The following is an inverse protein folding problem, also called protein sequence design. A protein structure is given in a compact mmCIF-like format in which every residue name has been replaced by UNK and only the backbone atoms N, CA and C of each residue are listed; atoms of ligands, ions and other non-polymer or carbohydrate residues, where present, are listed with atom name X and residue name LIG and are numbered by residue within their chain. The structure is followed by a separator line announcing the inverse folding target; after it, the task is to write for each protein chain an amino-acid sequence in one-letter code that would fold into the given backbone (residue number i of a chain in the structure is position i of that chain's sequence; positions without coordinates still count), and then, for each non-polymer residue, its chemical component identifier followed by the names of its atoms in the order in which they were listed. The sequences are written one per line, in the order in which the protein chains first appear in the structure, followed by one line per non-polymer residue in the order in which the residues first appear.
data_IF_731950830991
#
_entry.id   IF_731950830991
#
_cell.length_a   1.000
_cell.length_b   1.000
_cell.length_c   1.000
_cell.angle_alpha   90.00
_cell.angle_beta   90.00
_cell.angle_gamma   90.00
#
_symmetry.space_group_name_H-M   'P 1'
#
loop_
_entity.id
_entity.type
_entity.pdbx_description
1 polymer ?
#
# COMPACT_ATOMS: atom_id res chain seq x y z
N UNK A 1 22.15 -7.71 -5.27
CA UNK A 1 21.34 -6.40 -5.59
C UNK A 1 22.91 -5.67 -5.54
N UNK A 2 22.52 -4.72 -6.63
CA UNK A 2 23.82 -3.48 -7.06
C UNK A 2 23.01 -2.20 -6.92
N UNK A 3 24.04 -1.55 -7.31
CA UNK A 3 23.78 0.21 -6.76
C UNK A 3 24.79 1.01 -5.58
N UNK A 4 24.70 2.57 -5.96
CA UNK A 4 25.65 2.85 -4.33
C UNK A 4 24.63 3.63 -3.50
N UNK A 5 23.00 3.50 -4.10
CA UNK A 5 22.07 4.26 -3.33
C UNK A 5 21.45 3.64 -3.52
N UNK A 6 20.11 3.87 -2.36
CA UNK A 6 18.54 3.24 -2.62
C UNK A 6 17.80 3.16 -4.05
N UNK A 7 18.25 4.67 -4.61
CA UNK A 7 17.52 5.36 -5.31
C UNK A 7 18.05 4.15 -6.91
N UNK A 8 19.28 3.81 -6.82
CA UNK A 8 20.03 3.63 -8.02
C UNK A 8 19.88 1.75 -7.61
N UNK A 9 19.20 1.39 -6.82
CA UNK A 9 19.15 -0.46 -6.08
C UNK A 9 18.71 -1.39 -7.57
N UNK A 10 19.47 -2.13 -7.59
CA UNK A 10 18.73 -3.05 -9.10
C UNK A 10 18.88 -3.96 -8.84
N UNK A 11 18.25 -5.46 -8.97
CA UNK A 11 18.13 -6.73 -9.10
C UNK A 11 18.87 -7.14 -10.27
N UNK A 12 20.38 -7.28 -9.96
CA UNK A 12 21.60 -8.02 -11.10
C UNK A 12 20.90 -9.43 -11.11
N UNK A 13 19.95 -10.17 -12.25
CA UNK A 13 19.31 -11.37 -12.28
C UNK A 13 20.62 -12.38 -12.61
N UNK A 14 21.32 -13.56 -11.58
CA UNK A 14 22.00 -14.33 -11.94
C UNK A 14 21.36 -15.17 -13.25
N UNK A 15 21.97 -16.41 -13.59
CA UNK A 15 21.52 -17.11 -14.97
C UNK A 15 20.14 -17.34 -14.95
N UNK A 16 20.18 -18.17 -13.63
CA UNK A 16 19.03 -18.48 -13.38
C UNK A 16 17.84 -17.41 -13.24
N UNK A 17 18.02 -16.22 -12.84
CA UNK A 17 17.20 -15.06 -12.89
C UNK A 17 16.33 -14.91 -14.18
N UNK A 18 18.05 -14.62 -14.98
CA UNK A 18 17.51 -14.35 -16.61
C UNK A 18 16.79 -15.64 -17.57
N UNK A 19 16.96 -16.61 -17.14
CA UNK A 19 15.66 -17.74 -17.35
C UNK A 19 14.33 -17.88 -16.89
N UNK A 20 14.34 -17.46 -15.46
CA UNK A 20 13.07 -17.08 -14.88
C UNK A 20 12.53 -15.75 -15.47
N UNK A 21 13.14 -14.80 -15.52
CA UNK A 21 12.44 -14.07 -16.35
C UNK A 21 12.22 -14.05 -18.39
N UNK A 22 12.68 -14.81 -18.91
CA UNK A 22 12.66 -15.37 -20.09
C UNK A 22 11.42 -15.95 -20.65
N UNK A 23 11.36 -17.14 -19.54
CA UNK A 23 9.89 -18.07 -19.61
C UNK A 23 8.67 -17.31 -18.93
N UNK A 24 8.79 -16.46 -18.38
CA UNK A 24 7.45 -15.79 -17.61
C UNK A 24 7.51 -14.76 -18.96
N UNK A 25 7.90 -14.26 -19.47
CA UNK A 25 8.37 -13.12 -20.47
C UNK A 25 7.25 -13.96 -22.02
N UNK A 26 7.61 -15.28 -22.39
CA UNK A 26 7.49 -16.45 -22.73
C UNK A 26 5.84 -17.04 -22.61
N UNK A 27 5.53 -16.51 -21.93
CA UNK A 27 3.98 -17.09 -21.70
C UNK A 27 2.77 -16.62 -22.40
N UNK A 28 3.45 -15.29 -22.59
CA UNK A 28 2.17 -14.75 -23.98
C UNK A 28 2.54 -15.72 -25.25
N UNK A 29 3.56 -16.03 -25.67
CA UNK A 29 3.23 -16.52 -26.98
C UNK A 29 3.13 -18.52 -26.65
N UNK A 30 3.27 -18.74 -25.51
CA UNK A 30 2.91 -20.06 -24.94
C UNK A 30 1.37 -20.34 -25.09
N UNK A 31 0.77 -18.96 -24.36
CA UNK A 31 -0.87 -19.62 -24.26
C UNK A 31 -1.74 -19.46 -25.65
N UNK A 32 -0.92 -18.40 -26.15
CA UNK A 32 -1.36 -17.94 -27.52
C UNK A 32 -1.35 -19.50 -28.58
N UNK A 33 -0.39 -19.81 -28.56
CA UNK A 33 0.24 -20.94 -29.71
C UNK A 33 -0.69 -22.35 -29.25
N UNK A 34 -0.80 -22.63 -27.88
CA UNK A 34 -1.76 -23.63 -27.24
C UNK A 34 -3.30 -23.12 -27.25
N UNK A 35 -3.46 -22.37 -26.79
CA UNK A 35 -5.21 -22.14 -26.93
C UNK A 35 -5.65 -21.14 -27.92
N UNK A 36 -5.09 -20.05 -28.69
CA UNK A 36 -5.33 -19.16 -29.34
C UNK A 36 -5.79 -17.87 -28.31
N UNK A 37 -5.83 -18.02 -27.36
CA UNK A 37 -5.99 -16.71 -26.66
C UNK A 37 -4.63 -15.69 -26.19
N UNK A 38 -5.33 -14.53 -26.47
CA UNK A 38 -4.23 -13.51 -25.71
C UNK A 38 -4.11 -13.16 -24.37
N UNK A 39 -2.53 -13.44 -23.67
CA UNK A 39 -2.55 -12.90 -22.60
C UNK A 39 -1.14 -12.02 -22.93
N UNK A 40 -0.94 -10.78 -21.91
CA UNK A 40 -0.22 -9.72 -22.29
C UNK A 40 0.65 -10.35 -20.69
N UNK A 41 1.75 -9.74 -20.90
CA UNK A 41 3.24 -9.54 -19.60
C UNK A 41 3.19 -8.10 -19.56
N UNK A 42 2.23 -7.59 -18.56
CA UNK A 42 2.67 -6.05 -18.43
C UNK A 42 3.57 -5.72 -18.24
N UNK A 43 4.13 -6.34 -16.56
CA UNK A 43 5.05 -5.79 -15.86
C UNK A 43 5.48 -6.98 -15.08
N UNK A 44 6.69 -7.25 -14.31
CA UNK A 44 7.30 -8.00 -14.08
C UNK A 44 8.65 -7.20 -12.88
N UNK A 45 8.85 -7.95 -11.55
CA UNK A 45 10.40 -7.89 -11.20
C UNK A 45 10.40 -8.93 -10.17
N UNK A 46 11.65 -9.62 -10.58
CA UNK A 46 12.69 -10.56 -9.89
C UNK A 46 12.76 -9.77 -8.99
N UNK A 47 12.71 -10.40 -7.87
CA UNK A 47 13.18 -10.23 -6.41
C UNK A 47 14.21 -12.00 -5.81
N UNK A 48 15.14 -10.98 -4.93
CA UNK A 48 16.02 -12.62 -4.26
C UNK A 48 15.02 -13.52 -3.88
N UNK A 49 14.07 -13.73 -3.16
CA UNK A 49 13.43 -14.56 -2.83
C UNK A 49 12.16 -14.91 -3.60
N UNK A 50 11.82 -14.05 -4.05
CA UNK A 50 10.11 -14.17 -5.09
C UNK A 50 10.10 -13.56 -6.24
N UNK A 51 9.34 -13.51 -7.42
CA UNK A 51 8.80 -12.85 -8.25
C UNK A 51 6.89 -12.01 -8.25
N UNK A 52 7.48 -11.15 -8.50
CA UNK A 52 6.07 -10.87 -9.13
C UNK A 52 6.00 -10.77 -10.58
N UNK A 53 4.50 -10.28 -11.01
CA UNK A 53 4.67 -10.10 -12.41
C UNK A 53 3.02 -9.99 -12.76
N UNK A 54 2.49 -8.98 -13.27
CA UNK A 54 1.20 -8.51 -13.54
C UNK A 54 0.72 -9.28 -15.00
N UNK A 55 0.16 -10.10 -15.35
CA UNK A 55 -0.47 -10.53 -16.72
C UNK A 55 -1.95 -9.85 -16.96
N UNK A 56 -2.28 -9.47 -17.98
CA UNK A 56 -3.49 -9.21 -18.60
C UNK A 56 -4.11 -10.25 -19.16
N UNK A 57 -5.09 -10.67 -18.93
CA UNK A 57 -5.99 -11.73 -19.85
C UNK A 57 -7.31 -11.11 -20.83
N UNK A 58 -7.12 -11.08 -22.15
CA UNK A 58 -7.31 -10.25 -22.62
C UNK A 58 -9.40 -11.59 -23.75
N UNK A 59 -8.84 -12.33 -23.37
CA UNK A 59 -9.76 -13.85 -23.75
C UNK A 59 -10.14 -14.19 -22.73
N UNK A 60 -11.56 -15.12 -22.72
CA UNK A 60 -11.71 -16.03 -22.44
C UNK A 60 -11.30 -17.22 -22.24
N UNK A 61 -10.56 -17.74 -21.02
CA UNK A 61 -9.62 -18.89 -21.79
C UNK A 61 -10.32 -20.38 -22.06
N UNK A 62 -9.87 -21.43 -22.97
CA UNK A 62 -10.61 -22.04 -23.54
C UNK A 62 -11.15 -23.13 -21.67
N UNK A 63 -11.96 -24.16 -21.50
CA UNK A 63 -12.62 -25.69 -20.82
C UNK A 63 -10.93 -25.79 -20.56
N UNK A 64 -10.72 -26.12 -19.30
CA UNK A 64 -9.32 -26.95 -18.53
C UNK A 64 -8.28 -25.90 -18.55
N UNK A 65 -8.56 -24.57 -19.02
CA UNK A 65 -7.55 -23.85 -18.87
C UNK A 65 -7.65 -22.60 -17.70
N UNK A 66 -6.68 -22.14 -16.81
CA UNK A 66 -6.97 -21.64 -15.49
C UNK A 66 -5.47 -20.36 -15.77
N UNK A 67 -5.66 -19.46 -15.01
CA UNK A 67 -4.39 -18.57 -14.73
C UNK A 67 -3.28 -19.51 -13.78
N UNK A 68 -3.99 -20.38 -12.97
CA UNK A 68 -3.29 -21.27 -11.63
C UNK A 68 -2.69 -22.51 -12.60
N UNK A 69 -2.69 -22.68 -13.99
CA UNK A 69 -2.13 -23.44 -14.64
C UNK A 69 -1.28 -23.01 -15.63
N UNK A 70 -1.70 -21.68 -16.28
CA UNK A 70 -0.25 -21.23 -16.68
C UNK A 70 0.89 -20.98 -15.98
N UNK A 71 0.51 -20.61 -14.70
CA UNK A 71 1.54 -20.14 -13.99
C UNK A 71 2.47 -21.83 -13.30
N UNK A 72 1.54 -22.60 -12.98
CA UNK A 72 2.15 -24.16 -12.61
C UNK A 72 3.05 -24.95 -14.16
N UNK A 73 2.57 -24.35 -15.55
CA UNK A 73 3.56 -24.66 -16.30
C UNK A 73 5.12 -23.35 -16.56
N UNK A 74 4.69 -22.38 -16.28
CA UNK A 74 5.78 -21.51 -15.81
C UNK A 74 6.82 -22.28 -15.10
N UNK A 75 6.37 -22.20 -13.53
CA UNK A 75 7.00 -22.47 -12.40
C UNK A 75 7.77 -24.06 -12.73
N UNK A 76 6.98 -25.21 -13.50
CA UNK A 76 7.91 -26.24 -14.28
C UNK A 76 8.76 -26.19 -14.76
N UNK A 77 8.94 -25.49 -15.74
CA UNK A 77 9.76 -25.31 -16.55
C UNK A 77 11.50 -24.14 -15.80
N UNK A 78 10.46 -23.48 -15.04
CA UNK A 78 11.92 -22.81 -14.50
C UNK A 78 12.17 -23.77 -13.52
N UNK A 79 11.52 -24.49 -13.04
CA UNK A 79 12.39 -25.76 -11.89
C UNK A 79 13.09 -26.66 -12.91
N UNK A 80 12.64 -27.17 -14.04
CA UNK A 80 13.45 -27.91 -15.06
C UNK A 80 14.62 -27.40 -15.31
N UNK A 81 14.73 -25.51 -15.73
CA UNK A 81 15.91 -25.64 -16.38
C UNK A 81 17.15 -25.18 -14.67
N UNK A 82 16.49 -25.50 -13.08
CA UNK A 82 16.95 -24.84 -12.13
C UNK A 82 17.93 -26.44 -11.91
N UNK A 83 17.08 -27.52 -12.27
CA UNK A 83 18.12 -28.56 -12.03
C UNK A 83 19.11 -29.07 -12.82
N UNK A 84 18.60 -28.98 -14.27
CA UNK A 84 19.16 -29.57 -15.49
C UNK A 84 20.67 -28.46 -15.26
N UNK A 85 20.80 -27.40 -14.87
CA UNK A 85 21.54 -26.34 -14.09
C UNK A 85 22.99 -26.61 -13.17
N UNK A 86 21.82 -27.49 -11.87
CA UNK A 86 22.53 -28.33 -11.22
C UNK A 86 23.31 -29.39 -10.96
N UNK A 87 22.98 -29.91 -11.83
CA UNK A 87 23.46 -31.30 -12.25
C UNK A 87 24.73 -31.55 -12.47
N UNK A 88 25.61 -32.36 -11.33
CA UNK A 88 27.60 -31.99 -11.49
C UNK A 88 27.41 -32.59 -12.70
N UNK A 89 28.72 -31.64 -13.57
CA UNK A 89 28.98 -32.80 -14.71
C UNK A 89 29.88 -34.09 -14.06
N UNK A 90 29.49 -34.96 -14.35
CA UNK A 90 30.37 -36.13 -13.82
C UNK A 90 31.98 -35.79 -14.61
N UNK A 91 33.44 -35.88 -13.97
CA UNK A 91 34.03 -35.75 -14.51
C UNK A 91 34.66 -36.94 -15.38
N UNK A 92 34.49 -36.77 -16.59
CA UNK A 92 34.99 -37.70 -17.53
C UNK A 92 36.31 -38.21 -17.09
N UNK A 93 36.80 -38.86 -16.69
CA UNK A 93 37.58 -40.07 -16.25
C UNK A 93 37.79 -40.80 -17.16
N UNK A 94 38.03 -40.87 -18.12
CA UNK A 94 39.19 -42.06 -19.20
C UNK A 94 39.81 -42.59 -18.39
N UNK A 95 39.63 -43.78 -17.94
CA UNK A 95 41.30 -44.96 -17.46
C UNK A 95 40.64 -46.28 -17.57
N UNK A 96 41.14 -47.20 -17.71
CA UNK A 96 40.88 -48.39 -18.26
C UNK A 96 40.32 -49.13 -17.46
N UNK A 97 39.52 -50.41 -17.91
CA UNK A 97 38.98 -51.81 -17.13
C UNK A 97 40.08 -52.76 -16.30
N UNK A 98 39.54 -52.75 -15.15
CA UNK A 98 39.85 -53.96 -14.34
C UNK A 98 38.45 -54.93 -13.57
N UNK A 99 38.58 -56.04 -13.32
CA UNK A 99 37.52 -56.96 -13.58
C UNK A 99 36.58 -57.01 -12.21
N UNK A 100 35.07 -57.55 -12.42
CA UNK A 100 33.86 -58.13 -11.65
C UNK A 100 34.71 -58.12 -10.60
N UNK A 101 33.56 -58.08 -9.40
CA UNK A 101 32.99 -58.68 -8.34
C UNK A 101 31.63 -58.31 -8.02
N UNK A 102 30.60 -59.06 -7.90
CA UNK A 102 28.82 -58.84 -7.86
C UNK A 102 28.96 -58.49 -6.39
N UNK A 103 28.42 -57.58 -6.11
CA UNK A 103 27.65 -57.04 -4.86
C UNK A 103 26.42 -56.43 -4.78
N UNK A 104 25.33 -56.30 -4.42
CA UNK A 104 23.95 -56.13 -4.89
C UNK A 104 23.66 -54.61 -4.97
N UNK A 105 22.54 -54.52 -5.74
CA UNK A 105 21.76 -52.98 -6.34
C UNK A 105 21.86 -51.78 -4.98
N UNK A 106 22.61 -50.96 -5.13
CA UNK A 106 22.30 -49.67 -4.70
C UNK A 106 21.12 -49.45 -5.38
N UNK A 107 20.06 -49.46 -4.13
CA UNK A 107 18.48 -48.37 -4.76
C UNK A 107 19.17 -47.08 -4.90
N UNK A 108 19.07 -46.51 -6.48
CA UNK A 108 19.31 -44.91 -6.52
C UNK A 108 18.40 -44.61 -5.34
N UNK A 109 19.05 -43.71 -4.28
CA UNK A 109 18.08 -42.73 -3.75
C UNK A 109 17.79 -41.59 -4.85
N UNK A 110 16.94 -41.65 -4.88
CA UNK A 110 16.09 -40.49 -5.59
C UNK A 110 16.89 -38.97 -5.13
N UNK A 111 17.56 -38.52 -5.29
CA UNK A 111 18.37 -36.61 -4.95
C UNK A 111 16.76 -36.11 -4.80
N UNK A 112 15.67 -36.10 -3.75
CA UNK A 112 14.97 -35.50 -3.49
C UNK A 112 15.00 -34.11 -4.37
N UNK A 113 14.64 -33.48 -5.42
CA UNK A 113 15.17 -32.33 -6.33
C UNK A 113 13.74 -31.14 -5.47
N UNK A 114 14.71 -30.32 -4.21
CA UNK A 114 14.17 -29.51 -3.71
C UNK A 114 13.26 -28.54 -4.38
N UNK A 115 12.36 -27.69 -4.36
CA UNK A 115 11.03 -27.33 -5.28
C UNK A 115 11.89 -25.65 -5.65
N UNK A 116 12.16 -25.57 -6.83
CA UNK A 116 12.61 -23.82 -6.75
C UNK A 116 11.63 -23.00 -6.54
N UNK A 117 10.11 -22.98 -6.56
CA UNK A 117 9.22 -22.15 -5.96
C UNK A 117 8.32 -23.00 -4.80
N UNK A 118 7.69 -22.23 -4.04
CA UNK A 118 6.52 -22.73 -2.76
C UNK A 118 5.39 -23.53 -3.69
N UNK A 119 4.80 -24.25 -3.12
CA UNK A 119 3.43 -24.34 -3.31
C UNK A 119 2.22 -22.95 -3.41
N UNK A 120 1.55 -23.18 -5.05
CA UNK A 120 0.79 -22.29 -4.89
C UNK A 120 1.18 -20.91 -5.39
N UNK A 121 0.63 -19.90 -5.53
CA UNK A 121 1.09 -18.70 -5.90
C UNK A 121 -0.24 -18.08 -5.26
N UNK A 122 0.25 -16.16 -4.90
CA UNK A 122 -0.86 -15.57 -4.68
C UNK A 122 -1.15 -14.74 -5.34
N UNK A 123 -2.20 -14.48 -6.13
CA UNK A 123 -2.84 -13.06 -6.93
C UNK A 123 -3.68 -12.50 -6.25
N UNK A 124 -4.08 -11.87 -7.02
CA UNK A 124 -4.74 -10.70 -6.77
C UNK A 124 -5.53 -9.82 -8.55
N UNK A 125 -6.88 -10.12 -8.27
CA UNK A 125 -7.27 -9.36 -9.66
C UNK A 125 -7.36 -7.90 -9.51
N UNK A 126 -7.00 -7.43 -10.35
CA UNK A 126 -7.05 -5.46 -10.42
C UNK A 126 -8.53 -5.22 -11.45
N UNK A 127 -9.46 -4.76 -9.82
CA UNK A 127 -10.79 -4.64 -10.67
C UNK A 127 -11.25 -3.29 -10.62
N UNK A 128 -10.50 -2.20 -10.15
CA UNK A 128 -10.31 -0.56 -10.36
C UNK A 128 -9.64 -0.14 -10.99
N UNK A 129 -10.08 1.11 -11.68
CA UNK A 129 -9.59 2.34 -12.68
C UNK A 129 -8.26 2.65 -11.21
N UNK A 130 -6.85 3.11 -12.01
CA UNK A 130 -5.64 3.38 -11.53
C UNK A 130 -5.09 2.16 -10.84
N UNK A 131 -5.08 1.06 -10.83
CA UNK A 131 -4.36 0.53 -9.50
C UNK A 131 -3.69 -0.77 -10.60
N UNK A 132 -3.75 -0.40 -12.00
CA UNK A 132 -2.56 -1.30 -12.50
C UNK A 132 -1.22 -0.40 -12.46
N UNK A 133 -1.44 1.24 -12.19
CA UNK A 133 -0.22 2.16 -12.00
C UNK A 133 -0.10 1.61 -10.83
N UNK A 134 -0.29 2.09 -10.05
CA UNK A 134 -0.04 1.85 -8.58
C UNK A 134 0.72 0.69 -8.22
N UNK A 135 0.30 -0.56 -8.90
CA UNK A 135 0.80 -1.77 -8.92
C UNK A 135 2.38 -1.87 -9.70
N UNK A 136 2.08 -1.09 -11.08
CA UNK A 136 3.01 -1.24 -11.63
C UNK A 136 4.72 -0.01 -11.04
N UNK A 137 4.23 1.08 -10.04
CA UNK A 137 4.73 1.56 -9.60
C UNK A 137 5.76 0.90 -8.26
N UNK A 138 4.64 0.27 -8.11
CA UNK A 138 4.99 -0.63 -6.59
C UNK A 138 6.07 -1.92 -6.68
N UNK A 139 6.23 -2.37 -8.11
CA UNK A 139 6.97 -3.36 -8.78
C UNK A 139 7.96 -2.88 -8.78
N UNK A 140 8.11 -1.80 -9.13
CA UNK A 140 9.11 -0.57 -9.78
C UNK A 140 10.17 -0.64 -8.50
N UNK A 141 9.19 0.12 -7.76
CA UNK A 141 9.81 0.19 -6.19
C UNK A 141 10.44 -0.67 -5.43
N UNK A 142 10.25 -1.70 -5.73
CA UNK A 142 10.69 -3.40 -4.88
C UNK A 142 12.16 -3.31 -4.25
N UNK A 143 13.21 -3.15 -5.38
CA UNK A 143 14.18 -3.09 -5.11
C UNK A 143 15.03 -2.07 -4.16
N UNK A 144 14.52 -0.36 -4.56
CA UNK A 144 14.68 0.45 -3.47
C UNK A 144 14.13 0.22 -2.24
N UNK A 145 12.58 -0.49 -2.00
CA UNK A 145 12.33 -1.01 -0.53
C UNK A 145 13.10 -1.98 0.02
N UNK A 146 13.49 -2.98 -0.91
CA UNK A 146 14.16 -3.66 -0.09
C UNK A 146 15.76 -3.44 0.54
N UNK A 147 16.23 -2.84 -0.18
CA UNK A 147 17.83 -2.15 -0.06
C UNK A 147 17.47 -1.29 1.42
N UNK A 148 16.44 -0.49 1.16
CA UNK A 148 15.73 0.63 2.64
C UNK A 148 15.79 -0.63 3.64
N UNK A 149 14.66 -1.38 3.74
CA UNK A 149 15.11 -2.43 4.57
C UNK A 149 15.86 -3.04 5.32
N UNK A 150 16.93 -3.23 4.48
CA UNK A 150 18.44 -3.43 4.84
C UNK A 150 19.39 -2.71 5.46
N UNK A 151 19.03 -1.53 4.98
CA UNK A 151 19.69 -0.44 5.90
C UNK A 151 18.95 0.27 6.98
N UNK A 152 18.41 0.29 7.21
CA UNK A 152 17.49 0.60 7.91
C UNK A 152 16.70 -0.42 9.17
N UNK A 153 17.00 -1.52 9.28
CA UNK A 153 15.83 -2.59 9.91
C UNK A 153 15.18 -2.29 11.08
N UNK A 154 15.71 -1.41 12.15
CA UNK A 154 15.27 -1.05 13.64
C UNK A 154 14.34 -0.01 13.01
N UNK A 155 14.06 0.72 11.66
CA UNK A 155 13.25 2.31 11.57
C UNK A 155 11.91 1.03 10.50
N UNK A 156 12.22 -0.35 10.01
CA UNK A 156 11.16 -1.29 9.21
C UNK A 156 10.73 -2.41 10.00
N UNK A 157 11.38 -2.61 11.51
CA UNK A 157 11.22 -3.82 11.90
C UNK A 157 9.61 -3.27 12.42
N UNK A 158 8.88 -4.74 12.17
CA UNK A 158 7.24 -4.27 12.77
C UNK A 158 7.73 -5.06 14.52
N UNK A 159 7.32 -3.92 15.75
CA UNK A 159 6.80 -4.03 16.72
C UNK A 159 5.58 -4.29 17.30
N UNK A 160 5.90 -5.61 17.52
CA UNK A 160 3.94 -6.09 18.42
C UNK A 160 3.91 -6.02 19.24
N UNK A 161 2.62 -5.62 20.06
CA UNK A 161 2.57 -5.87 21.73
C UNK A 161 3.41 -4.33 22.02
N UNK A 162 3.64 -3.12 21.01
CA UNK A 162 3.99 -1.98 21.16
C UNK A 162 3.16 -1.25 22.66
N UNK A 163 4.04 -0.99 23.47
CA UNK A 163 3.16 -0.01 24.83
C UNK A 163 3.68 1.44 24.38
N UNK A 164 2.68 2.42 24.15
CA UNK A 164 2.72 3.91 23.74
C UNK A 164 2.51 4.81 25.16
N UNK A 165 3.27 5.00 25.98
CA UNK A 165 3.25 5.58 27.01
C UNK A 165 2.41 4.79 28.34
N UNK A 166 1.21 5.60 29.15
CA UNK A 166 0.69 5.10 29.55
C UNK A 166 -0.74 4.25 29.52
N UNK A 167 -1.03 4.46 28.30
CA UNK A 167 -2.09 3.89 27.50
C UNK A 167 -1.92 1.99 27.73
N UNK A 168 -3.10 1.76 27.71
CA UNK A 168 -3.14 0.26 28.14
C UNK A 168 -3.40 -0.08 26.84
N UNK A 169 -3.65 0.26 25.91
CA UNK A 169 -3.71 -0.12 24.25
C UNK A 169 -2.13 -0.58 23.86
N UNK A 170 -2.97 -1.61 22.93
CA UNK A 170 -1.32 -2.05 22.25
C UNK A 170 -1.28 -1.85 21.21
N UNK A 171 -0.11 -2.00 20.70
CA UNK A 171 -0.09 -1.26 18.93
C UNK A 171 1.03 -2.55 18.61
N UNK A 172 0.70 -2.33 17.14
CA UNK A 172 1.54 -2.82 16.31
C UNK A 172 1.97 -1.55 15.65
N UNK A 173 3.43 -1.71 15.77
CA UNK A 173 4.52 -0.11 15.65
C UNK A 173 5.35 -0.40 14.21
N UNK A 174 5.55 0.67 13.40
CA UNK A 174 6.25 0.92 12.66
C UNK A 174 7.11 2.12 12.20
N UNK A 175 8.03 2.63 11.91
CA UNK A 175 8.38 3.67 11.94
C UNK A 175 9.75 3.88 12.92
N UNK A 176 10.02 5.45 13.32
CA UNK A 176 10.72 6.12 14.72
C UNK A 176 10.32 5.23 16.05
N UNK A 177 10.58 4.56 16.82
CA UNK A 177 9.80 3.93 17.95
C UNK A 177 9.95 4.89 19.02
N UNK A 178 10.83 5.69 18.83
CA UNK A 178 11.09 6.62 20.21
C UNK A 178 10.80 7.56 20.07
N UNK A 179 9.62 8.59 19.51
CA UNK A 179 9.03 9.27 19.16
C UNK A 179 7.83 9.50 20.08
N UNK A 180 7.78 8.51 21.04
CA UNK A 180 6.66 8.22 21.96
C UNK A 180 7.03 8.90 23.31
N UNK A 181 8.58 8.73 23.03
CA UNK A 181 9.50 9.25 24.23
C UNK A 181 9.32 10.50 24.14
N UNK A 182 9.20 11.44 23.05
CA UNK A 182 9.43 12.69 23.16
C UNK A 182 8.06 13.43 24.61
N UNK A 183 8.39 14.26 25.04
CA UNK A 183 7.43 14.99 26.55
C UNK A 183 6.46 15.94 25.56
N UNK A 184 6.66 15.83 24.60
CA UNK A 184 5.78 17.61 24.11
C UNK A 184 5.24 16.74 22.53
N UNK A 185 4.04 16.31 22.80
CA UNK A 185 3.30 15.11 21.82
C UNK A 185 1.99 16.17 21.82
N UNK A 186 1.47 16.74 20.69
CA UNK A 186 0.09 17.37 20.44
C UNK A 186 -0.56 17.12 19.49
N UNK A 187 -1.98 16.29 20.11
CA UNK A 187 -3.12 16.13 19.30
C UNK A 187 -3.54 16.89 18.31
N UNK A 188 -3.80 16.57 16.66
CA UNK A 188 -4.13 17.39 15.87
C UNK A 188 -5.36 16.79 15.25
N UNK A 189 -6.26 17.45 15.51
CA UNK A 189 -7.58 17.22 15.35
C UNK A 189 -8.34 18.05 14.77
N UNK A 190 -8.83 18.30 13.55
CA UNK A 190 -9.36 19.54 12.48
C UNK A 190 -10.99 18.81 11.99
N UNK A 191 -11.77 20.15 12.33
CA UNK A 191 -12.60 20.03 11.35
C UNK A 191 -13.28 19.69 10.20
N UNK A 192 -14.03 19.25 9.89
CA UNK A 192 -14.06 18.47 8.66
C UNK A 192 -14.60 19.89 7.74
N UNK A 193 -15.00 20.28 7.91
CA UNK A 193 -16.06 21.83 6.80
C UNK A 193 -14.95 22.58 7.13
N UNK A 194 -14.01 22.91 7.00
CA UNK A 194 -13.09 24.34 6.72
C UNK A 194 -13.09 24.64 5.36
N UNK A 195 -13.01 26.49 5.74
CA UNK A 195 -12.50 26.80 4.13
C UNK A 195 -11.60 26.77 4.39
N UNK A 196 -10.74 27.04 3.04
CA UNK A 196 -9.21 26.95 2.03
C UNK A 196 -8.35 27.91 3.32
N UNK A 197 -9.09 28.98 3.57
CA UNK A 197 -8.33 29.69 4.61
C UNK A 197 -8.06 29.52 5.90
N UNK A 198 -8.68 28.77 6.63
CA UNK A 198 -8.71 28.19 7.73
C UNK A 198 -7.89 26.94 7.97
N UNK A 199 -8.18 26.04 6.80
CA UNK A 199 -7.49 25.17 6.83
C UNK A 199 -5.98 25.51 7.07
N UNK A 200 -5.44 26.71 5.63
CA UNK A 200 -4.29 27.39 5.85
C UNK A 200 -3.79 27.95 7.48
N UNK A 201 -5.07 28.17 8.44
CA UNK A 201 -4.34 28.53 9.38
C UNK A 201 -3.90 27.63 10.86
N UNK A 202 -4.78 26.47 10.56
CA UNK A 202 -4.34 25.31 10.96
C UNK A 202 -3.27 24.63 10.47
N UNK A 203 -2.40 24.26 9.29
CA UNK A 203 -1.73 24.12 9.02
C UNK A 203 -0.40 25.34 9.67
N UNK A 204 -0.68 26.31 9.52
CA UNK A 204 0.37 27.64 10.22
C UNK A 204 0.50 27.16 11.62
N UNK A 205 -0.43 26.41 12.05
CA UNK A 205 -0.38 26.56 13.37
C UNK A 205 0.18 25.77 14.26
N UNK A 206 -0.09 24.22 13.22
CA UNK A 206 0.10 23.08 14.17
C UNK A 206 1.75 22.82 13.12
N UNK A 207 2.49 23.39 12.07
CA UNK A 207 3.87 23.68 11.54
C UNK A 207 4.40 24.34 12.70
N UNK A 208 3.93 25.22 13.03
CA UNK A 208 4.52 26.14 14.30
C UNK A 208 5.51 25.28 15.37
N UNK A 209 4.18 24.47 15.58
CA UNK A 209 4.44 23.17 16.46
C UNK A 209 5.52 22.72 16.59
N UNK A 210 5.33 21.95 15.00
CA UNK A 210 6.50 21.32 14.54
C UNK A 210 7.42 21.58 14.38
N UNK A 211 7.81 22.39 14.19
CA UNK A 211 9.27 23.40 13.88
C UNK A 211 9.84 23.55 15.22
N UNK A 212 8.66 24.06 16.39
CA UNK A 212 9.89 24.03 17.92
C UNK A 212 9.53 22.84 18.40
N UNK A 213 9.81 21.17 17.66
CA UNK A 213 10.09 20.52 18.27
C UNK A 213 9.20 19.21 18.81
N UNK A 214 7.94 19.44 18.39
CA UNK A 214 6.42 18.69 19.35
C UNK A 214 6.56 18.35 18.32
N UNK A 215 6.05 16.44 18.56
CA UNK A 215 5.48 15.95 18.04
C UNK A 215 4.42 15.42 18.17
N UNK A 216 3.73 15.58 16.26
CA UNK A 216 2.38 15.73 16.14
C UNK A 216 1.82 14.60 15.82
N UNK A 217 0.51 14.33 17.03
CA UNK A 217 -0.43 12.64 16.61
C UNK A 217 -1.54 13.20 16.02
N UNK A 218 -1.69 11.94 15.28
CA UNK A 218 -3.15 11.94 14.47
C UNK A 218 -3.23 10.81 13.74
N UNK A 219 -4.93 10.47 13.40
CA UNK A 219 -4.76 9.52 11.88
C UNK A 219 -4.66 10.32 10.69
N UNK A 220 -4.98 11.41 10.71
CA UNK A 220 -4.73 12.38 9.73
C UNK A 220 -5.64 12.05 8.43
N UNK A 221 -7.09 12.19 9.10
CA UNK A 221 -8.63 12.08 7.94
C UNK A 221 -8.93 12.89 7.06
N UNK A 222 -9.16 14.02 8.29
CA UNK A 222 -9.64 15.31 7.78
C UNK A 222 -8.73 16.01 6.64
N UNK A 223 -9.33 16.75 5.90
CA UNK A 223 -9.16 17.47 4.81
C UNK A 223 -8.05 18.46 5.41
N UNK A 224 -7.77 19.05 6.15
CA UNK A 224 -6.99 19.93 7.23
C UNK A 224 -5.90 19.29 7.85
N UNK A 225 -6.14 17.79 8.31
CA UNK A 225 -5.21 16.82 9.16
C UNK A 225 -4.53 16.43 8.36
N UNK A 226 -4.98 16.13 6.62
CA UNK A 226 -3.76 15.71 5.57
C UNK A 226 -3.29 16.73 5.06
N UNK A 227 -3.56 18.28 5.38
CA UNK A 227 -3.11 19.55 4.73
C UNK A 227 -1.53 19.81 5.56
N UNK A 228 -2.49 19.55 7.15
CA UNK A 228 -0.69 19.42 8.34
C UNK A 228 0.13 18.55 7.91
N UNK A 229 -0.25 16.91 7.49
CA UNK A 229 0.50 15.85 6.93
C UNK A 229 1.36 16.61 6.12
N UNK A 230 1.07 17.06 5.00
CA UNK A 230 2.04 17.22 4.10
C UNK A 230 2.87 18.38 3.82
N UNK A 231 2.11 19.45 4.98
CA UNK A 231 3.12 20.58 5.50
C UNK A 231 4.33 20.02 6.19
N UNK A 232 4.09 19.09 7.38
CA UNK A 232 4.58 18.62 8.23
C UNK A 232 6.08 17.40 7.62
N UNK A 233 5.66 16.82 6.64
CA UNK A 233 5.87 15.67 5.75
C UNK A 233 7.05 16.49 5.18
N UNK A 234 6.89 17.73 3.96
CA UNK A 234 7.50 17.98 3.07
C UNK A 234 8.80 18.93 4.12
N UNK A 235 8.91 19.62 5.42
CA UNK A 235 9.80 20.11 6.39
C UNK A 235 10.43 18.64 7.18
N UNK A 236 10.08 17.59 7.03
CA UNK A 236 10.76 16.34 7.53
C UNK A 236 10.44 16.61 9.54
N UNK A 237 9.47 17.00 10.13
CA UNK A 237 8.97 17.11 11.05
C UNK A 237 8.63 16.37 11.69
N UNK A 238 8.47 15.67 13.11
CA UNK A 238 8.11 14.56 13.83
C UNK A 238 6.16 14.06 13.38
N UNK A 239 5.79 13.22 13.54
CA UNK A 239 4.71 12.59 13.01
C UNK A 239 4.46 11.50 13.79
N UNK A 240 3.54 11.14 14.54
CA UNK A 240 2.91 9.86 14.70
C UNK A 240 1.49 9.50 14.31
N UNK A 241 1.07 8.68 12.89
CA UNK A 241 0.25 8.66 12.75
C UNK A 241 -0.41 7.26 12.86
N UNK A 242 -1.73 7.08 13.34
CA UNK A 242 -2.54 5.82 13.72
C UNK A 242 -3.30 5.54 12.16
N UNK A 243 -3.28 4.29 12.40
CA UNK A 243 -3.66 4.07 11.11
C UNK A 243 -4.80 2.89 11.44
N UNK A 244 -6.03 2.72 10.19
CA UNK A 244 -6.91 1.67 10.70
C UNK A 244 -7.10 0.28 10.39
N UNK A 245 -5.78 0.05 9.60
CA UNK A 245 -5.16 -1.45 8.80
C UNK A 245 -4.22 -1.92 10.05
N UNK A 246 -4.27 -3.34 10.38
CA UNK A 246 -3.51 -3.99 11.17
C UNK A 246 -1.89 -4.15 9.76
N UNK A 247 -1.00 -3.88 11.20
CA UNK A 247 0.17 -3.93 10.06
C UNK A 247 1.21 -4.87 10.58
N UNK A 248 0.48 -6.55 10.64
CA UNK A 248 1.23 -7.26 11.52
C UNK A 248 1.17 -8.42 10.21
N UNK A 249 0.47 -8.61 9.31
CA UNK A 249 0.75 -9.41 7.84
C UNK A 249 2.31 -9.17 7.66
N UNK A 250 2.29 -10.05 7.21
CA UNK A 250 4.08 -10.56 6.60
C UNK A 250 5.01 -9.64 5.48
N UNK A 251 3.28 -9.31 4.69
CA UNK A 251 3.88 -8.17 3.68
C UNK A 251 3.16 -6.63 3.94
N UNK A 252 2.50 -6.75 5.18
CA UNK A 252 1.90 -5.06 5.25
C UNK A 252 2.64 -4.33 6.04
N UNK A 253 3.41 -3.38 5.23
CA UNK A 253 4.33 -2.26 5.51
C UNK A 253 3.91 -0.52 5.34
N UNK A 254 3.74 0.16 5.43
CA UNK A 254 3.67 1.36 4.96
C UNK A 254 3.86 1.53 3.71
N UNK A 255 3.05 2.64 2.98
CA UNK A 255 3.10 2.73 1.28
C UNK A 255 3.58 4.14 1.01
N UNK A 256 4.11 4.37 0.28
CA UNK A 256 4.48 5.16 -0.57
C UNK A 256 5.12 6.15 0.38
N UNK A 257 4.67 7.82 0.61
CA UNK A 257 5.20 8.79 1.33
C UNK A 257 5.43 8.38 2.93
N UNK A 258 4.67 7.37 3.49
CA UNK A 258 4.35 7.11 4.96
C UNK A 258 6.11 5.86 5.20
N UNK A 259 6.10 4.93 3.77
CA UNK A 259 7.60 4.47 4.18
C UNK A 259 8.61 5.13 3.82
N UNK A 260 8.47 6.12 3.59
CA UNK A 260 10.14 6.90 2.70
C UNK A 260 9.84 7.68 4.45
N UNK A 261 9.22 8.31 4.84
CA UNK A 261 8.94 9.06 6.29
C UNK A 261 9.61 8.17 7.52
N UNK A 262 9.03 6.88 7.37
CA UNK A 262 9.68 5.91 8.57
C UNK A 262 11.47 5.40 8.41
N UNK A 263 11.57 5.16 6.72
CA UNK A 263 13.13 5.33 6.52
C UNK A 263 13.91 6.55 7.45
N UNK A 264 13.66 8.20 6.92
CA UNK A 264 13.92 9.19 6.91
C UNK A 264 13.91 9.30 8.73
N UNK A 265 13.24 8.56 9.59
CA UNK A 265 13.34 8.58 10.72
C UNK A 265 12.36 9.76 11.46
N UNK A 266 11.19 10.41 10.27
CA UNK A 266 10.29 11.45 11.05
C UNK A 266 8.76 10.93 11.05
N UNK A 267 8.59 9.61 10.95
CA UNK A 267 7.51 8.65 11.00
C UNK A 267 7.36 7.52 11.64
N UNK A 268 6.14 7.85 12.93
CA UNK A 268 5.92 6.29 13.09
C UNK A 268 4.68 6.44 13.14
N UNK A 269 4.58 4.71 12.51
CA UNK A 269 3.08 4.68 11.93
C UNK A 269 2.49 3.52 13.52
N UNK A 270 1.46 3.63 14.33
CA UNK A 270 0.82 2.82 14.29
C UNK A 270 -0.82 2.06 14.70
N UNK A 271 -0.85 0.77 14.63
CA UNK A 271 -2.01 0.25 14.84
C UNK A 271 -2.77 -0.30 15.73
N UNK A 272 -3.99 0.27 16.08
CA UNK A 272 -4.20 -0.42 17.45
C UNK A 272 -4.60 -1.72 17.36
N UNK A 273 -5.01 -1.80 16.30
CA UNK A 273 -6.41 -3.19 15.88
C UNK A 273 -5.33 -4.50 15.61
N UNK A 274 -5.96 -5.31 16.52
CA UNK A 274 -4.78 -6.90 16.19
C UNK A 274 -5.36 -7.22 15.22
N UNK A 275 -4.38 -8.47 14.65
CA UNK A 275 -4.16 -9.34 13.87
C UNK A 275 -5.96 -10.14 13.52
N UNK A 276 -6.14 -10.10 12.01
CA UNK A 276 -7.10 -11.39 11.79
C UNK A 276 -8.41 -10.83 11.30
N UNK A 277 -8.51 -9.12 11.51
CA UNK A 277 -9.63 -8.32 10.77
C UNK A 277 -9.42 -7.79 9.33
N UNK A 278 -9.35 -8.85 8.59
CA UNK A 278 -8.56 -9.47 7.41
C UNK A 278 -9.95 -8.94 6.05
N UNK A 279 -10.83 -8.44 6.60
CA UNK A 279 -11.82 -7.68 5.70
C UNK A 279 -11.44 -6.10 5.26
N UNK A 280 -9.88 -6.33 4.67
CA UNK A 280 -9.03 -5.23 4.01
C UNK A 280 -9.39 -5.03 2.64
N UNK A 281 -10.62 -5.53 2.46
CA UNK A 281 -11.34 -5.22 0.96
C UNK A 281 -12.25 -3.49 1.12
N UNK A 282 -12.60 -3.38 2.52
CA UNK A 282 -13.00 -1.61 3.16
C UNK A 282 -11.87 -0.73 2.64
N UNK A 283 -11.80 -0.07 1.79
CA UNK A 283 -11.11 0.80 1.31
C UNK A 283 -11.56 2.37 1.95
N UNK A 284 -12.86 2.51 2.87
CA UNK A 284 -13.50 3.36 3.45
C UNK A 284 -13.37 3.04 4.79
N UNK A 285 -13.12 4.47 5.50
CA UNK A 285 -13.17 4.20 6.75
C UNK A 285 -14.47 4.54 7.69
N UNK A 286 -15.32 3.77 8.39
CA UNK A 286 -15.83 4.30 9.13
C UNK A 286 -16.19 5.50 9.98
N UNK A 287 -17.67 6.33 10.33
CA UNK A 287 -17.68 7.48 10.99
C UNK A 287 -16.90 6.58 13.09
N UNK A 288 -17.25 5.52 12.83
CA UNK A 288 -16.74 4.80 14.29
C UNK A 288 -15.39 4.65 14.97
N UNK A 289 -14.91 4.16 13.54
CA UNK A 289 -13.41 3.88 13.27
C UNK A 289 -12.37 5.40 13.28
N UNK A 290 -13.08 6.61 12.49
CA UNK A 290 -12.49 7.64 12.83
C UNK A 290 -12.99 8.14 14.91
N UNK A 291 -14.11 8.33 14.53
CA UNK A 291 -13.51 8.38 16.31
C UNK A 291 -12.67 8.03 17.38
N UNK A 292 -12.63 6.02 17.24
CA UNK A 292 -11.81 5.37 18.26
C UNK A 292 -10.39 5.79 17.60
N UNK A 293 -10.07 5.81 16.30
CA UNK A 293 -8.73 6.35 16.21
C UNK A 293 -8.42 7.61 16.78
N UNK A 294 -8.95 8.89 16.58
CA UNK A 294 -8.90 10.12 17.31
C UNK A 294 -8.68 9.64 18.80
N UNK A 295 -9.54 8.69 19.38
CA UNK A 295 -9.20 9.09 20.34
C UNK A 295 -7.89 8.23 21.14
N UNK A 296 -7.96 7.32 20.87
CA UNK A 296 -6.63 6.60 20.75
C UNK A 296 -5.31 8.12 20.25
N UNK A 297 -5.40 8.59 19.42
CA UNK A 297 -4.41 10.18 19.29
C UNK A 297 -4.49 11.18 20.46
N UNK A 298 -5.58 11.31 20.94
CA UNK A 298 -5.63 11.71 22.59
C UNK A 298 -5.09 10.94 23.18
N UNK A 299 -4.79 9.67 23.79
CA UNK A 299 -4.39 9.21 24.64
C UNK A 299 -2.61 8.76 24.47
N UNK A 300 -2.30 9.41 23.24
CA UNK A 300 -0.91 9.25 23.13
C UNK A 300 -0.63 10.61 23.40
N UNK A 301 -1.24 11.93 22.94
CA UNK A 301 -0.62 12.90 23.26
C UNK A 301 -0.22 13.45 24.45
N UNK A 302 0.64 14.22 24.66
CA UNK A 302 0.22 15.11 26.42
C UNK A 302 -0.52 16.28 25.87
N UNK A 303 -0.59 16.38 25.72
CA UNK A 303 -1.47 18.01 25.17
C UNK A 303 -2.97 17.88 24.08
N UNK A 304 -4.16 17.82 24.42
CA UNK A 304 -5.01 17.61 23.57
C UNK A 304 -5.15 18.59 22.40
N UNK A 305 -5.95 17.70 21.68
CA UNK A 305 -6.48 18.88 20.42
C UNK A 305 -6.96 20.60 20.82
N UNK A 306 -6.50 21.64 20.24
CA UNK A 306 -7.04 22.56 19.89
C UNK A 306 -8.71 22.77 19.62
N UNK A 307 -9.53 23.31 20.84
CA UNK A 307 -10.69 22.96 20.85
C UNK A 307 -10.83 24.05 19.57
N UNK A 308 -12.12 23.89 18.86
CA UNK A 308 -12.58 24.64 17.93
C UNK A 308 -12.65 26.16 17.85
N UNK A 309 -13.84 26.49 19.36
CA UNK A 309 -14.04 27.48 19.54
C UNK A 309 -12.85 28.52 19.81
N UNK A 310 -12.20 28.17 20.46
CA UNK A 310 -10.18 28.77 20.70
C UNK A 310 -9.60 29.38 19.30
N UNK A 311 -9.94 28.33 18.36
CA UNK A 311 -9.68 28.53 16.75
C UNK A 311 -10.09 29.84 15.95
N UNK A 312 -11.73 29.93 16.49
CA UNK A 312 -12.17 30.99 16.02
C UNK A 312 -12.93 32.55 16.69
N UNK A 313 -12.84 32.46 17.36
CA UNK A 313 -13.05 33.06 18.48
C UNK A 313 -11.92 35.08 17.80
N UNK A 314 -10.56 34.40 17.44
CA UNK A 314 -9.73 35.74 16.88
C UNK A 314 -10.31 35.98 15.39
N UNK A 315 -11.08 35.11 14.94
CA UNK A 315 -11.20 35.16 13.21
C UNK A 315 -12.73 35.97 13.42
N UNK A 316 -13.60 35.92 14.47
CA UNK A 316 -15.00 36.40 14.23
C UNK A 316 -14.48 37.77 15.04
N UNK A 317 -13.71 38.05 15.25
CA UNK A 317 -13.49 39.68 15.87
C UNK A 317 -12.47 40.15 15.18
N UNK A 318 -11.93 40.38 14.24
CA UNK A 318 -11.94 40.57 12.69
C UNK A 318 -12.34 41.06 11.63
N UNK A 319 -13.66 40.60 11.77
CA UNK A 319 -14.79 40.55 10.79
C UNK A 319 -15.42 42.00 10.77
N UNK A 320 -15.24 42.70 9.62
CA UNK A 320 -16.01 44.26 9.79
C UNK A 320 -17.73 44.07 10.07
N UNK A 321 -17.93 44.65 10.91
CA UNK A 321 -19.69 44.27 11.46
C UNK A 321 -20.78 44.72 10.07
N UNK A 322 -21.32 43.63 9.96
CA UNK A 322 -22.37 43.61 8.95
C UNK A 322 -23.66 44.87 9.06
N UNK A 323 -23.71 46.16 8.42
CA UNK A 323 -24.76 47.12 8.64
C UNK A 323 -25.89 46.52 9.30
N UNK A 324 -26.48 46.50 10.60
CA UNK A 324 -27.67 46.60 11.15
C UNK A 324 -28.81 46.97 9.93
N UNK A 325 -29.98 46.30 9.77
CA UNK A 325 -30.85 46.37 8.89
C UNK A 325 -31.93 46.39 10.67
N UNK A 326 -32.19 47.89 11.01
CA UNK A 326 -33.48 48.17 11.07
C UNK A 326 -34.82 47.57 10.92
N UNK A 327 -35.59 46.47 11.82
CA UNK A 327 -37.00 46.35 12.22
C UNK A 327 -37.58 47.24 11.66
N UNK A 328 -39.08 46.30 10.78
CA UNK A 328 -40.47 47.04 10.81
C UNK A 328 -40.95 45.56 10.89
N UNK A 329 -42.36 45.61 11.67
CA UNK A 329 -43.47 44.83 11.75
C UNK A 329 -44.01 43.90 11.17
N UNK A 330 -44.33 42.63 11.48
CA UNK A 330 -45.61 42.62 10.51
C UNK A 330 -47.03 43.07 10.74
N UNK A 331 -48.00 42.74 9.60
CA UNK A 331 -49.36 41.86 10.07
C UNK A 331 -49.33 40.54 9.44
N UNK A 332 -50.23 39.78 10.21
CA UNK A 332 -50.74 38.78 9.98
C UNK A 332 -51.93 39.01 9.01
N UNK A 333 -51.96 37.54 8.27
CA UNK A 333 -53.22 37.03 7.80
C UNK A 333 -53.24 35.73 7.02
N UNK A 334 -53.66 34.47 7.61
CA UNK A 334 -54.91 33.60 7.37
C UNK A 334 -54.51 33.17 5.83
N UNK A 335 -55.06 31.65 5.90
CA UNK A 335 -55.98 30.58 5.61
C UNK A 335 -55.63 30.43 3.95
N UNK A 336 -55.32 28.90 3.73
CA UNK A 336 -55.87 28.04 3.39
C UNK A 336 -56.23 27.02 2.18
N UNK A 337 -55.96 25.71 1.89
CA UNK A 337 -56.18 24.85 1.28
C UNK A 337 -55.30 24.26 0.01
N UNK A 338 -54.52 23.29 0.05
CA UNK A 338 -54.28 22.36 -0.90
C UNK A 338 -55.63 22.08 -1.77
N UNK A 339 -55.08 21.70 -3.13
CA UNK A 339 -54.72 19.74 -3.55
C UNK A 339 -54.25 19.66 -4.56
N UNK A 340 -53.32 18.31 -4.23
CA UNK A 340 -53.46 17.38 -5.29
C UNK A 340 -53.36 17.31 -6.82
N UNK A 341 -51.97 16.49 -7.74
CA UNK A 341 -52.42 15.38 -8.28
C UNK A 341 -50.87 15.59 -9.00
N UNK A 342 -50.52 14.10 -8.52
CA UNK A 342 -49.89 13.03 -10.26
C UNK A 342 -48.35 13.57 -10.96
N UNK A 343 -47.64 12.37 -11.00
CA UNK A 343 -46.60 12.16 -11.23
C UNK A 343 -47.13 12.12 -13.14
N UNK A 344 -46.25 11.48 -14.10
CA UNK A 344 -45.13 11.02 -14.06
C UNK A 344 -43.56 10.76 -14.51
N UNK A 345 -42.73 10.10 -14.29
CA UNK A 345 -41.16 9.53 -15.02
C UNK A 345 -40.90 10.15 -16.44
N UNK A 346 -39.77 10.23 -16.81
CA UNK A 346 -39.38 10.22 -17.72
C UNK A 346 -37.55 9.75 -17.31
N UNK A 347 -37.33 8.51 -17.91
CA UNK A 347 -36.08 8.01 -18.17
C UNK A 347 -35.18 8.84 -19.02
N UNK A 348 -34.21 9.30 -18.73
CA UNK A 348 -33.20 9.74 -19.73
C UNK A 348 -31.77 8.74 -19.47
N UNK A 349 -31.39 7.51 -20.43
CA UNK A 349 -29.98 7.03 -20.27
C UNK A 349 -29.48 8.03 -21.28
N UNK A 350 -28.06 8.06 -20.67
CA UNK A 350 -27.13 8.81 -21.07
C UNK A 350 -25.97 7.81 -21.60
N UNK A 351 -25.88 7.73 -22.82
CA UNK A 351 -24.64 6.73 -23.36
C UNK A 351 -23.37 7.73 -22.88
N UNK A 352 -22.54 7.11 -22.62
CA UNK A 352 -20.92 7.15 -22.76
C UNK A 352 -20.52 6.77 -24.23
N UNK A 353 -19.20 7.57 -24.46
CA UNK A 353 -18.95 7.45 -25.69
C UNK A 353 -17.88 6.50 -25.76
N UNK A 354 -17.90 5.57 -26.69
CA UNK A 354 -16.49 4.30 -26.97
C UNK A 354 -15.41 5.82 -27.67
N UNK A 355 -14.24 4.94 -26.69
CA UNK A 355 -12.82 5.45 -27.07
C UNK A 355 -12.44 4.35 -28.17
N UNK A 356 -12.12 4.84 -29.30
CA UNK A 356 -11.28 4.42 -30.22
C UNK A 356 -9.65 4.65 -30.04
N UNK A 357 -9.12 3.66 -29.77
CA UNK A 357 -7.76 3.82 -29.89
C UNK A 357 -6.71 4.26 -31.32
N UNK A 358 -5.96 5.23 -31.59
CA UNK A 358 -5.29 5.23 -32.61
C UNK A 358 -4.55 4.33 -33.25
N UNK A 359 -4.01 4.29 -34.21
CA UNK A 359 -3.44 3.22 -35.08
C UNK A 359 -1.85 3.61 -35.03
N UNK A 360 -1.14 2.28 -35.20
CA UNK A 360 0.44 2.82 -35.16
C UNK A 360 0.97 3.18 -36.27
N UNK A 361 1.64 4.23 -35.94
CA UNK A 361 2.49 5.24 -37.58
C UNK A 361 3.17 4.02 -37.69
N UNK A 362 4.14 3.45 -39.18
CA UNK A 362 5.02 2.67 -39.49
C UNK A 362 6.12 3.26 -39.46
#
# INVERSE_FOLDING_TARGET
MVGNSAETALIEPTELGQNVIAYFRNIERYVKEKTGCYVQVLQYQLMPEHFHGILQIHDTLPKGWTLGKIIRGWKSVCSQAYWSSSSPVAPSSSSPAAPSSSSPAATKKSQSNSPLFTLGYNDRPLLSKGQLDGWIAYLRDNPRRRWLKQLFPDRLRKVYDFAAGESKTRYTAVGDTFMIKYPDRQQVRCHRNLTSEQIQAEVDYYLSLARSGVVLVSPFISPAEKAVYEACYKEKRRMIRLVKRALDGKFVYPQGRDFDACVQGFLLVLSPFPTGNENAAETTITRNQCLSLNDYAADLASSPARRVNDAYHGYISSSPAAPSSSSSAAPSSSSSAAPSSSSPAATKKSQSPIYTPPAPSR
#
